data_IF_874775105322
#
_entry.id   IF_874775105322
#
_cell.length_a   1.000
_cell.length_b   1.000
_cell.length_c   1.000
_cell.angle_alpha   90.00
_cell.angle_beta   90.00
_cell.angle_gamma   90.00
#
_symmetry.space_group_name_H-M   'P 1'
#
loop_
_entity.id
_entity.type
_entity.pdbx_description
1 polymer ?
#
# COMPACT_ATOMS: atom_id res chain seq x y z
N UNK A 1 3.09 13.79 -14.36
CA UNK A 1 2.11 13.19 -12.91
C UNK A 1 2.05 11.81 -13.36
N UNK A 2 2.23 11.42 -15.01
CA UNK A 2 2.00 9.76 -14.29
C UNK A 2 3.01 9.34 -14.88
N UNK A 3 4.47 9.87 -14.36
CA UNK A 3 5.66 9.02 -13.69
C UNK A 3 6.03 9.10 -12.73
N UNK A 4 5.55 10.38 -11.64
CA UNK A 4 5.49 10.25 -10.08
C UNK A 4 4.43 8.97 -9.31
N UNK A 5 3.21 8.80 -10.21
CA UNK A 5 2.56 7.75 -9.48
C UNK A 5 2.97 6.88 -9.95
N UNK A 6 3.31 6.40 -11.32
CA UNK A 6 3.84 4.97 -11.10
C UNK A 6 5.50 4.86 -10.36
N UNK A 7 6.08 5.81 -9.74
CA UNK A 7 7.29 5.17 -8.93
C UNK A 7 6.59 4.68 -7.63
N UNK A 8 5.66 5.55 -7.25
CA UNK A 8 4.84 5.27 -5.68
C UNK A 8 3.95 3.55 -5.71
N UNK A 9 3.60 3.54 -7.12
CA UNK A 9 3.00 2.41 -6.94
C UNK A 9 4.19 0.90 -7.38
N UNK A 10 5.35 1.31 -7.97
CA UNK A 10 6.30 0.44 -7.90
C UNK A 10 6.81 0.36 -6.59
N UNK A 11 7.34 1.52 -5.91
CA UNK A 11 7.98 1.82 -4.32
C UNK A 11 6.83 0.82 -3.56
N UNK A 12 5.57 1.07 -3.45
CA UNK A 12 4.46 0.22 -2.91
C UNK A 12 4.46 -1.08 -2.95
N UNK A 13 4.84 -1.24 -4.52
CA UNK A 13 4.79 -3.65 -4.68
C UNK A 13 6.43 -3.44 -4.02
N UNK A 14 7.51 -2.76 -4.33
CA UNK A 14 8.64 -3.05 -3.64
C UNK A 14 8.68 -3.38 -2.14
N UNK A 15 7.87 -2.62 -1.44
CA UNK A 15 7.32 -2.59 -0.27
C UNK A 15 6.64 -3.71 0.41
N UNK A 16 5.63 -4.07 -0.42
CA UNK A 16 4.95 -5.31 0.03
C UNK A 16 5.61 -6.71 -0.46
N UNK A 17 6.63 -6.76 -1.54
CA UNK A 17 7.49 -7.65 -1.50
C UNK A 17 8.34 -7.77 -0.42
N UNK A 18 9.06 -7.20 0.35
CA UNK A 18 9.90 -7.24 0.91
C UNK A 18 8.81 -7.23 2.32
N UNK A 19 8.04 -7.09 2.80
CA UNK A 19 7.07 -7.13 3.72
C UNK A 19 6.62 -9.22 3.63
N UNK A 20 6.38 -9.38 2.67
CA UNK A 20 6.19 -10.73 2.79
C UNK A 20 7.58 -12.15 2.68
N UNK A 21 8.37 -11.15 2.47
CA UNK A 21 9.68 -12.31 2.09
C UNK A 21 10.35 -11.86 3.59
N UNK A 22 9.99 -10.86 4.48
CA UNK A 22 10.52 -10.84 6.04
C UNK A 22 9.78 -11.56 6.82
N UNK A 23 8.04 -12.01 6.33
CA UNK A 23 7.65 -12.81 6.99
C UNK A 23 8.03 -14.31 7.63
N UNK A 24 9.40 -14.79 6.42
CA UNK A 24 10.20 -16.12 7.00
C UNK A 24 11.41 -16.14 7.23
N UNK A 25 11.71 -14.30 7.54
CA UNK A 25 12.94 -14.39 8.43
C UNK A 25 12.18 -13.96 9.91
N UNK A 26 11.05 -13.34 10.08
CA UNK A 26 10.76 -13.06 11.61
C UNK A 26 9.36 -14.36 12.02
N UNK A 27 9.49 -15.01 11.18
CA UNK A 27 8.22 -16.57 11.80
C UNK A 27 8.91 -17.40 11.48
N UNK A 28 9.98 -18.13 12.02
CA UNK A 28 10.35 -19.35 11.25
C UNK A 28 9.36 -20.33 11.48
N UNK A 29 8.32 -20.57 11.80
CA UNK A 29 7.00 -21.04 12.14
C UNK A 29 5.89 -20.77 10.98
N UNK A 30 4.84 -21.26 10.83
CA UNK A 30 3.89 -20.85 10.07
C UNK A 30 2.64 -20.90 11.07
N UNK A 31 2.72 -19.72 11.73
CA UNK A 31 1.38 -19.31 12.92
C UNK A 31 0.37 -18.45 12.64
N UNK A 32 -0.87 -18.64 13.35
CA UNK A 32 -1.48 -17.43 13.03
C UNK A 32 -0.79 -16.22 12.39
N UNK A 33 -0.13 -15.63 13.94
CA UNK A 33 0.70 -14.14 13.07
C UNK A 33 1.38 -14.05 12.29
N UNK A 34 1.77 -15.36 11.48
CA UNK A 34 2.76 -15.30 10.29
C UNK A 34 1.91 -15.13 9.10
N UNK A 35 0.47 -15.70 9.45
CA UNK A 35 -0.15 -15.72 8.31
C UNK A 35 -1.12 -14.07 8.28
N UNK A 36 -1.20 -13.26 8.64
CA UNK A 36 -1.58 -12.38 9.30
C UNK A 36 -0.36 -11.29 8.73
N UNK A 37 0.64 -11.62 9.40
CA UNK A 37 1.94 -10.48 8.83
C UNK A 37 2.18 -10.72 6.88
N UNK A 38 2.10 -11.68 6.50
CA UNK A 38 2.36 -12.16 4.94
C UNK A 38 0.98 -11.20 4.47
N UNK A 39 -0.56 -11.26 4.92
CA UNK A 39 -1.87 -10.95 4.45
C UNK A 39 -1.57 -9.16 4.08
N UNK A 40 -0.67 -8.57 4.73
CA UNK A 40 -0.25 -7.06 5.05
C UNK A 40 0.52 -6.98 3.61
N UNK A 41 1.42 -7.58 3.72
CA UNK A 41 2.10 -7.60 2.18
C UNK A 41 1.23 -7.77 1.07
N UNK A 42 0.69 -9.00 0.84
CA UNK A 42 -0.21 -9.17 -0.20
C UNK A 42 -1.20 -7.94 -0.62
N UNK A 43 -1.90 -7.53 0.37
CA UNK A 43 -2.88 -6.23 0.46
C UNK A 43 -1.92 -5.44 -0.10
N UNK A 44 -0.77 -5.03 -0.05
CA UNK A 44 0.34 -3.80 -0.78
C UNK A 44 0.88 -4.42 -2.02
N UNK A 45 0.66 -5.30 -2.45
CA UNK A 45 0.95 -5.72 -3.61
C UNK A 45 -0.30 -5.38 -4.49
N UNK A 46 -1.40 -6.47 -4.09
CA UNK A 46 -2.48 -5.81 -4.80
C UNK A 46 -3.17 -4.70 -5.21
N UNK A 47 -3.02 -3.92 -3.94
CA UNK A 47 -2.80 -2.02 -4.18
C UNK A 47 -2.07 -1.54 -5.34
N UNK A 48 -0.94 -1.72 -5.48
CA UNK A 48 -0.07 -1.46 -5.98
C UNK A 48 0.06 -1.97 -7.20
N UNK A 49 -0.20 -3.22 -7.82
CA UNK A 49 -1.04 -3.48 -9.07
C UNK A 49 -2.04 -2.70 -9.61
N UNK A 50 -2.97 -2.51 -8.49
CA UNK A 50 -4.05 -1.66 -8.96
C UNK A 50 -3.89 -0.13 -9.57
N UNK A 51 -3.00 0.30 -8.82
CA UNK A 51 -2.45 1.33 -8.86
C UNK A 51 -1.98 1.53 -10.51
N UNK A 52 -0.58 0.72 -10.50
CA UNK A 52 0.32 0.51 -12.33
C UNK A 52 -1.03 0.60 -12.98
N UNK A 53 -2.27 -0.25 -12.93
CA UNK A 53 -3.22 -0.59 -14.02
C UNK A 53 -3.68 0.66 -14.10
N UNK A 54 -4.55 1.40 -13.36
CA UNK A 54 -4.92 2.85 -13.01
C UNK A 54 -4.12 3.72 -14.39
N UNK A 55 -2.23 3.82 -13.37
CA UNK A 55 -1.87 4.57 -14.31
C UNK A 55 -1.46 4.20 -16.11
N UNK A 56 -1.47 3.20 -16.81
CA UNK A 56 -1.65 2.77 -17.91
C UNK A 56 -2.83 2.72 -18.35
N UNK A 57 -3.72 2.58 -17.62
CA UNK A 57 -5.43 3.15 -18.08
C UNK A 57 -5.93 4.04 -17.99
N UNK A 58 -5.38 5.60 -18.36
CA UNK A 58 -6.07 6.99 -17.80
C UNK A 58 -7.44 6.91 -18.68
N UNK A 59 -8.32 7.87 -17.97
CA UNK A 59 -9.61 7.90 -18.72
C UNK A 59 -10.73 6.38 -18.11
N UNK A 60 -10.26 5.33 -17.51
CA UNK A 60 -10.77 4.29 -17.46
C UNK A 60 -11.28 4.44 -15.77
N UNK A 61 -12.78 5.13 -16.00
CA UNK A 61 -13.53 5.54 -14.28
C UNK A 61 -13.59 4.39 -13.95
N UNK A 62 -13.79 2.82 -13.80
CA UNK A 62 -13.85 1.78 -13.55
C UNK A 62 -12.46 1.03 -12.80
N UNK A 63 -11.74 1.66 -13.01
CA UNK A 63 -10.17 0.81 -12.55
C UNK A 63 -9.69 2.05 -11.76
N UNK A 64 -10.51 3.46 -12.21
CA UNK A 64 -9.49 4.74 -10.91
C UNK A 64 -10.53 4.53 -10.06
N UNK A 65 -12.09 3.52 -9.67
CA UNK A 65 -12.74 3.70 -8.91
C UNK A 65 -12.25 2.85 -7.93
N UNK A 66 -12.02 1.49 -8.21
CA UNK A 66 -11.43 0.49 -7.73
C UNK A 66 -10.50 0.54 -7.21
N UNK A 67 -9.52 1.27 -7.70
CA UNK A 67 -8.14 2.00 -6.90
C UNK A 67 -8.42 2.65 -6.28
N UNK A 68 -9.15 3.68 -6.16
CA UNK A 68 -9.54 4.60 -4.80
C UNK A 68 -9.93 3.91 -3.71
N UNK A 69 -11.39 3.01 -3.81
CA UNK A 69 -11.47 2.73 -2.66
C UNK A 69 -9.96 1.45 -2.91
N UNK A 70 -9.47 0.55 -3.12
CA UNK A 70 -8.81 -0.02 -2.56
C UNK A 70 -7.36 1.05 -1.66
N UNK A 71 -7.00 2.22 -2.35
CA UNK A 71 -6.34 2.86 -1.60
C UNK A 71 -7.13 3.34 -0.05
N UNK A 72 -8.29 4.12 0.14
CA UNK A 72 -9.18 4.34 0.91
C UNK A 72 -8.82 3.50 1.96
N UNK A 73 -9.14 1.87 2.19
CA UNK A 73 -9.42 1.19 2.68
C UNK A 73 -7.86 0.40 3.25
N UNK A 74 -6.53 0.79 2.35
CA UNK A 74 -5.42 0.74 3.36
C UNK A 74 -4.90 1.96 3.31
N UNK A 75 -5.30 3.33 2.93
CA UNK A 75 -5.06 4.53 4.02
C UNK A 75 -6.02 4.18 5.38
N UNK A 76 -6.84 3.49 5.88
CA UNK A 76 -7.87 3.98 6.56
C UNK A 76 -7.11 2.45 7.44
N UNK A 77 -7.09 1.95 7.61
CA UNK A 77 -5.43 0.95 7.99
C UNK A 77 -4.62 1.61 9.14
N UNK A 78 -4.37 1.90 7.81
CA UNK A 78 -2.88 2.85 8.15
C UNK A 78 -3.02 4.50 9.18
N UNK A 79 -3.91 4.76 8.85
CA UNK A 79 -4.59 5.39 9.93
C UNK A 79 -4.68 5.33 11.40
N UNK A 80 -5.36 4.40 11.42
CA UNK A 80 -5.40 3.14 12.53
C UNK A 80 -4.35 2.37 13.33
N UNK A 81 -3.32 1.75 12.44
CA UNK A 81 -2.24 1.34 12.82
C UNK A 81 -1.24 2.16 12.95
N UNK A 82 -0.75 3.03 12.23
CA UNK A 82 -0.07 3.90 12.62
C UNK A 82 0.35 4.71 13.47
N UNK A 83 -1.00 5.75 14.66
CA UNK A 83 -0.57 6.35 16.02
C UNK A 83 -0.30 5.10 16.95
N UNK A 84 -0.72 4.16 16.96
CA UNK A 84 -0.68 2.70 17.72
C UNK A 84 0.66 2.20 17.83
N UNK A 85 1.42 1.89 16.73
CA UNK A 85 2.56 1.74 16.49
C UNK A 85 3.96 2.96 16.86
N UNK A 86 3.26 4.07 16.01
CA UNK A 86 3.91 5.03 17.29
C UNK A 86 4.40 5.36 18.45
N UNK A 87 3.44 4.77 19.15
CA UNK A 87 3.29 5.03 20.65
C UNK A 87 4.18 3.58 21.20
N UNK A 88 3.82 2.31 20.33
CA UNK A 88 4.87 1.53 21.19
C UNK A 88 5.87 0.90 20.34
N UNK A 89 6.03 0.99 19.34
CA UNK A 89 7.12 -0.03 18.41
C UNK A 89 7.82 1.17 17.47
N UNK A 90 7.86 2.34 17.63
CA UNK A 90 8.25 3.18 16.25
C UNK A 90 9.80 3.23 15.62
N UNK A 91 10.63 3.07 16.91
CA UNK A 91 12.28 2.89 16.66
C UNK A 91 12.47 1.35 15.81
N UNK A 92 11.38 0.48 16.13
CA UNK A 92 11.87 -0.83 15.25
C UNK A 92 11.06 -0.75 14.46
N UNK A 93 10.47 -0.06 13.82
CA UNK A 93 9.45 -0.14 12.56
C UNK A 93 9.29 1.74 11.57
N UNK A 94 10.83 2.23 11.25
CA UNK A 94 10.80 2.96 10.63
C UNK A 94 9.76 2.83 9.33
N UNK A 95 9.76 2.03 8.54
CA UNK A 95 9.28 1.29 7.54
C UNK A 95 7.56 2.21 7.08
N UNK A 96 6.75 1.64 8.00
CA UNK A 96 5.76 2.22 8.51
C UNK A 96 5.46 3.94 8.03
N UNK A 97 6.62 4.47 7.90
CA UNK A 97 6.04 6.00 7.99
C UNK A 97 5.88 6.04 5.93
N UNK A 98 7.07 5.09 5.88
CA UNK A 98 7.46 5.23 4.14
C UNK A 98 6.28 4.39 3.09
N UNK A 99 5.54 3.56 4.29
CA UNK A 99 4.16 3.04 3.39
C UNK A 99 2.76 4.04 3.85
N UNK A 100 3.19 4.73 5.05
CA UNK A 100 1.85 5.65 5.13
C UNK A 100 1.79 7.04 4.07
N UNK A 101 3.26 6.96 3.53
CA UNK A 101 3.53 8.29 2.82
C UNK A 101 3.08 7.52 1.69
N UNK A 102 3.52 6.68 1.01
CA UNK A 102 3.40 5.86 0.11
C UNK A 102 2.00 6.10 -0.49
N UNK A 103 0.94 5.45 0.41
CA UNK A 103 -0.63 4.73 0.56
C UNK A 103 -1.29 6.53 0.46
N UNK A 104 -0.66 7.59 1.18
CA UNK A 104 -1.41 8.82 1.35
C UNK A 104 -1.24 9.44 -0.48
N UNK A 105 0.09 9.26 -0.73
CA UNK A 105 0.12 9.92 -2.47
C UNK A 105 -0.74 9.32 -3.36
N UNK A 106 -0.83 7.78 -3.22
CA UNK A 106 -1.65 7.08 -4.30
C UNK A 106 -3.10 7.34 -3.93
N UNK A 107 -3.42 7.42 -2.92
CA UNK A 107 -5.19 8.03 -2.84
C UNK A 107 -5.14 9.40 -3.30
N UNK A 108 -4.18 9.83 -3.14
CA UNK A 108 -4.16 11.60 -3.60
C UNK A 108 -4.28 11.48 -5.35
N UNK A 109 -3.62 10.43 -6.20
CA UNK A 109 -3.48 10.23 -7.21
C UNK A 109 -4.72 9.49 -7.77
N UNK A 110 -5.46 8.08 -7.36
CA UNK A 110 -6.66 7.64 -6.85
C UNK A 110 -7.70 8.90 -7.67
N UNK A 111 -8.07 9.74 -6.45
CA UNK A 111 -9.05 10.81 -6.47
C UNK A 111 -9.08 11.60 -8.10
N UNK A 112 -7.46 11.88 -7.57
CA UNK A 112 -7.06 12.98 -9.21
C UNK A 112 -7.62 11.81 -10.10
N UNK A 113 -7.17 10.91 -10.99
CA UNK A 113 -7.35 10.30 -11.55
C UNK A 113 -9.26 9.83 -11.45
N UNK A 114 -9.79 9.55 -11.16
CA UNK A 114 -11.41 9.80 -11.27
C UNK A 114 -11.83 11.00 -11.33
N UNK A 115 -11.36 12.07 -11.02
CA UNK A 115 -12.14 14.14 -11.25
C UNK A 115 -11.46 14.51 -12.83
N UNK A 116 -10.15 13.38 -13.10
CA UNK A 116 -9.52 14.41 -14.55
C UNK A 116 -11.32 13.47 -15.73
N UNK A 117 -10.66 14.73 -16.77
CA UNK A 117 -12.40 14.19 -17.69
C UNK A 117 -11.70 13.68 -18.47
#
# INVERSE_FOLDING_TARGET
>A
MKTIDRVFAWILLVLGCIHCAATFVVHKTLTVDAIWFISGGLVMIFGALLNLLRAARPGDRLTAGVSLLANLLLFAIFAVAVPWLLRHEFKQNPQVVVVGITVAAELAFSVKSLLSK
#
